data_IF_522538033560
#
_entry.id   IF_522538033560
#
_cell.length_a   1.000
_cell.length_b   1.000
_cell.length_c   1.000
_cell.angle_alpha   90.00
_cell.angle_beta   90.00
_cell.angle_gamma   90.00
#
_symmetry.space_group_name_H-M   'P 1'
#
loop_
_entity.id
_entity.type
_entity.pdbx_description
1 polymer ?
#
# COMPACT_ATOMS: atom_id res chain seq x y z
N UNK A 1 -18.70 -38.48 3.44
CA UNK A 1 -19.00 -38.15 1.48
C UNK A 1 -17.82 -37.14 1.26
N UNK A 2 -16.50 -37.76 0.62
CA UNK A 2 -15.47 -36.31 0.81
C UNK A 2 -15.88 -35.53 -0.72
N UNK A 3 -16.14 -34.99 -0.35
CA UNK A 3 -16.28 -33.72 -1.66
C UNK A 3 -15.08 -33.15 -2.15
N UNK A 4 -13.99 -34.46 -2.84
CA UNK A 4 -12.42 -33.92 -3.22
C UNK A 4 -13.15 -32.64 -4.38
N UNK A 5 -12.44 -31.24 -3.71
CA UNK A 5 -12.08 -30.12 -4.51
C UNK A 5 -11.31 -30.78 -5.61
N UNK A 6 -12.25 -30.84 -6.98
CA UNK A 6 -10.86 -31.44 -7.93
C UNK A 6 -9.87 -30.29 -8.55
N UNK A 7 -8.73 -30.79 -8.01
CA UNK A 7 -7.62 -29.51 -8.27
C UNK A 7 -7.13 -29.36 -9.60
N UNK A 8 -7.39 -28.25 -10.07
CA UNK A 8 -7.40 -27.07 -11.35
C UNK A 8 -6.48 -28.06 -11.88
N UNK A 9 -5.92 -29.03 -13.30
CA UNK A 9 -5.21 -29.13 -13.87
C UNK A 9 -4.05 -28.31 -14.18
N UNK A 10 -4.95 -26.88 -14.61
CA UNK A 10 -4.53 -25.88 -14.82
C UNK A 10 -3.71 -25.12 -14.32
N UNK A 11 -3.77 -25.37 -12.54
CA UNK A 11 -3.27 -24.63 -11.31
C UNK A 11 -1.93 -25.60 -11.61
N UNK A 12 -2.10 -27.10 -11.18
CA UNK A 12 -0.61 -27.60 -11.08
C UNK A 12 0.04 -27.75 -12.60
N UNK A 13 -0.37 -27.17 -13.65
CA UNK A 13 0.40 -27.17 -14.81
C UNK A 13 1.25 -26.38 -15.03
N UNK A 14 0.45 -25.03 -14.27
CA UNK A 14 0.84 -23.44 -14.81
C UNK A 14 2.50 -23.04 -14.76
N UNK A 15 2.59 -23.67 -13.06
CA UNK A 15 4.02 -23.35 -12.94
C UNK A 15 5.16 -23.87 -13.71
N UNK A 16 5.00 -25.16 -14.10
CA UNK A 16 5.90 -25.96 -14.91
C UNK A 16 6.00 -25.38 -16.44
N UNK A 17 4.55 -25.10 -16.42
CA UNK A 17 4.24 -24.55 -18.23
C UNK A 17 5.26 -23.30 -18.21
N UNK A 18 4.91 -21.75 -17.00
CA UNK A 18 5.62 -21.24 -17.01
C UNK A 18 7.20 -20.72 -17.26
N UNK A 19 7.48 -21.92 -16.64
CA UNK A 19 8.67 -22.55 -15.88
C UNK A 19 9.70 -22.78 -17.14
N UNK A 20 9.25 -23.31 -17.64
CA UNK A 20 9.68 -24.47 -18.95
C UNK A 20 9.46 -24.34 -20.58
N UNK A 21 8.56 -23.50 -20.86
CA UNK A 21 7.30 -23.57 -22.48
C UNK A 21 7.66 -21.76 -21.97
N UNK A 22 6.40 -21.30 -21.66
CA UNK A 22 5.93 -19.96 -21.77
C UNK A 22 7.33 -18.58 -21.90
N UNK A 23 8.46 -18.85 -20.63
CA UNK A 23 9.04 -17.91 -20.52
C UNK A 23 10.50 -18.14 -21.57
N UNK A 24 10.87 -19.57 -21.98
CA UNK A 24 12.14 -19.36 -22.79
C UNK A 24 11.65 -19.06 -24.03
N UNK A 25 9.87 -19.33 -24.22
CA UNK A 25 9.97 -18.89 -25.86
C UNK A 25 9.53 -17.46 -26.04
N UNK A 26 8.68 -16.82 -25.09
CA UNK A 26 8.29 -15.63 -25.12
C UNK A 26 8.64 -14.76 -24.11
N UNK A 27 10.08 -13.71 -25.02
CA UNK A 27 10.29 -12.70 -24.61
C UNK A 27 9.61 -11.43 -24.81
N UNK A 28 8.74 -11.66 -26.16
CA UNK A 28 8.50 -10.58 -26.39
C UNK A 28 6.73 -10.32 -25.86
N UNK A 29 6.38 -11.20 -25.16
CA UNK A 29 4.98 -11.56 -24.58
C UNK A 29 5.00 -11.58 -22.78
N UNK A 30 6.23 -10.83 -22.12
CA UNK A 30 6.56 -10.96 -20.74
C UNK A 30 5.75 -10.07 -20.26
N UNK A 31 4.28 -9.86 -19.47
CA UNK A 31 3.18 -8.60 -19.22
C UNK A 31 4.33 -7.56 -18.42
N UNK A 32 3.62 -6.16 -19.14
CA UNK A 32 4.51 -5.32 -18.63
C UNK A 32 4.63 -5.31 -16.85
N UNK A 33 4.48 -5.80 -16.41
CA UNK A 33 4.20 -5.51 -14.73
C UNK A 33 6.12 -6.43 -14.58
N UNK A 34 6.52 -7.16 -15.53
CA UNK A 34 7.52 -8.14 -15.49
C UNK A 34 8.55 -7.33 -16.03
N UNK A 35 8.26 -6.65 -16.75
CA UNK A 35 9.67 -5.98 -17.56
C UNK A 35 9.90 -4.78 -16.60
N UNK A 36 9.22 -4.35 -15.33
CA UNK A 36 9.87 -3.77 -14.68
C UNK A 36 11.04 -4.32 -13.74
N UNK A 37 10.71 -5.55 -13.65
CA UNK A 37 11.79 -6.38 -12.17
C UNK A 37 13.46 -6.46 -13.22
N UNK A 38 13.30 -6.70 -14.89
CA UNK A 38 14.71 -6.41 -15.02
C UNK A 38 15.34 -5.36 -15.30
N UNK A 39 14.76 -4.78 -14.45
CA UNK A 39 15.63 -2.90 -14.45
C UNK A 39 16.53 -2.81 -13.18
N UNK A 40 15.94 -3.99 -12.04
CA UNK A 40 16.62 -3.74 -10.94
C UNK A 40 17.90 -4.87 -11.15
N UNK A 41 19.04 -4.96 -11.24
CA UNK A 41 20.04 -5.89 -10.58
C UNK A 41 19.71 -6.68 -9.45
N UNK A 42 19.87 -8.12 -9.50
CA UNK A 42 19.86 -8.98 -8.81
C UNK A 42 20.98 -9.47 -8.12
N UNK A 43 21.35 -9.86 -6.81
CA UNK A 43 22.82 -9.75 -6.46
C UNK A 43 22.34 -11.08 -5.35
N UNK A 44 23.24 -12.22 -5.72
CA UNK A 44 23.57 -12.98 -4.88
C UNK A 44 23.46 -12.85 -3.60
N UNK A 45 23.11 -13.42 -2.46
CA UNK A 45 22.98 -13.60 -0.95
C UNK A 45 24.71 -13.68 -0.75
N UNK A 46 25.73 -14.14 -1.33
CA UNK A 46 26.78 -14.14 -0.82
C UNK A 46 27.28 -12.88 -1.26
N UNK A 47 27.20 -11.84 -2.07
CA UNK A 47 27.52 -10.25 -2.69
C UNK A 47 26.82 -9.40 -1.73
N UNK A 48 25.79 -9.91 -0.67
CA UNK A 48 25.13 -9.10 0.00
C UNK A 48 26.16 -8.51 1.15
N UNK A 49 27.16 -8.32 1.34
CA UNK A 49 28.47 -7.69 1.78
C UNK A 49 28.24 -6.40 1.35
N UNK A 50 28.00 -5.77 0.27
CA UNK A 50 27.71 -4.36 -0.09
C UNK A 50 26.49 -3.81 0.80
N UNK A 51 25.90 -4.55 1.00
CA UNK A 51 24.75 -3.66 1.80
C UNK A 51 25.22 -3.99 3.02
N UNK A 52 25.87 -4.99 3.54
CA UNK A 52 26.35 -4.22 5.16
C UNK A 52 27.20 -2.87 5.48
N UNK A 53 27.41 -2.83 4.59
CA UNK A 53 28.62 -1.37 4.68
C UNK A 53 27.31 0.24 4.38
N UNK A 54 26.38 -0.24 5.00
CA UNK A 54 25.23 1.25 4.96
C UNK A 54 24.31 0.50 6.28
N UNK A 55 25.08 -0.19 7.07
CA UNK A 55 24.29 -0.15 8.44
C UNK A 55 24.92 1.22 9.20
N UNK A 56 23.68 1.39 9.82
CA UNK A 56 24.49 2.49 10.90
C UNK A 56 24.32 1.95 12.03
N UNK A 57 25.45 2.49 13.04
CA UNK A 57 26.12 1.39 14.11
C UNK A 57 24.90 1.92 15.33
N UNK A 58 24.40 1.02 15.40
CA UNK A 58 23.28 0.47 16.43
C UNK A 58 22.15 0.69 16.39
N UNK A 59 21.38 0.99 14.97
CA UNK A 59 20.49 0.79 14.78
C UNK A 59 19.54 -0.64 14.74
N UNK A 60 19.01 -1.24 14.67
CA UNK A 60 18.07 -2.03 14.28
C UNK A 60 17.70 -1.71 13.05
N UNK A 61 17.81 -3.32 12.28
CA UNK A 61 17.57 -3.55 10.90
C UNK A 61 15.90 -3.51 10.66
N UNK A 62 15.00 -2.79 9.26
CA UNK A 62 13.57 -3.56 9.98
C UNK A 62 13.12 -4.29 8.57
N UNK A 63 12.79 -5.14 8.82
CA UNK A 63 12.08 -5.97 8.39
C UNK A 63 10.71 -6.88 8.06
N UNK A 64 10.34 -5.66 6.86
CA UNK A 64 9.46 -5.24 6.29
C UNK A 64 8.58 -6.78 5.57
N UNK A 65 7.07 -7.39 6.55
CA UNK A 65 6.75 -8.36 5.33
C UNK A 65 5.04 -7.86 5.29
N UNK A 66 5.44 -6.82 3.69
CA UNK A 66 4.27 -6.25 3.40
C UNK A 66 3.35 -6.45 2.84
N UNK A 67 1.77 -6.23 3.00
CA UNK A 67 0.98 -6.39 1.98
C UNK A 67 1.56 -6.38 0.31
N UNK A 68 2.08 -5.21 0.03
CA UNK A 68 2.35 -5.00 -1.56
C UNK A 68 3.66 -4.83 -1.72
N UNK A 69 3.58 -5.53 -3.29
CA UNK A 69 5.05 -4.84 -4.10
C UNK A 69 5.50 -4.15 -3.87
N UNK A 70 6.80 -4.19 -3.71
CA UNK A 70 7.25 -3.10 -3.74
C UNK A 70 7.19 -1.68 -5.11
N UNK A 71 7.24 -2.41 -6.42
CA UNK A 71 7.17 -2.46 -8.10
C UNK A 71 5.45 -2.31 -8.16
N UNK A 72 4.77 -2.36 -7.40
CA UNK A 72 3.28 -2.11 -7.68
C UNK A 72 3.04 -0.44 -7.44
N UNK A 73 1.84 -0.32 -7.35
CA UNK A 73 1.44 1.01 -6.51
C UNK A 73 1.66 1.58 -5.22
N UNK A 74 2.60 2.61 -5.54
CA UNK A 74 3.42 2.81 -4.09
C UNK A 74 2.35 3.28 -2.98
N UNK A 75 2.76 2.62 -2.09
CA UNK A 75 1.53 2.60 -0.78
C UNK A 75 2.56 2.47 0.55
N UNK A 76 1.49 2.72 1.49
CA UNK A 76 1.95 2.53 3.40
C UNK A 76 3.42 2.13 3.24
N UNK A 77 3.20 0.65 2.94
CA UNK A 77 4.89 -0.19 3.54
C UNK A 77 6.31 0.55 2.84
N UNK A 78 6.06 0.57 1.47
CA UNK A 78 7.39 1.42 1.13
C UNK A 78 7.56 2.56 1.29
N UNK A 79 6.60 3.77 1.40
CA UNK A 79 6.98 4.90 1.69
C UNK A 79 7.45 4.84 3.48
N UNK A 80 6.38 4.02 4.51
CA UNK A 80 7.56 3.66 5.62
C UNK A 80 8.73 3.25 5.37
N UNK A 81 9.10 2.14 4.63
CA UNK A 81 10.48 1.66 4.50
C UNK A 81 11.22 2.30 3.84
N UNK A 82 10.63 4.38 3.32
CA UNK A 82 11.71 4.60 2.97
C UNK A 82 12.42 6.19 3.60
N UNK A 83 11.00 6.16 5.24
CA UNK A 83 11.32 7.03 5.83
C UNK A 83 12.02 5.87 7.14
N UNK A 84 12.01 5.39 7.25
CA UNK A 84 13.07 4.14 8.21
C UNK A 84 14.46 4.31 7.45
N UNK A 85 14.86 3.90 6.35
CA UNK A 85 16.26 4.06 5.28
C UNK A 85 16.29 6.04 5.49
N UNK A 86 15.48 7.05 5.26
CA UNK A 86 16.17 8.14 5.88
C UNK A 86 16.72 8.14 6.74
N UNK A 87 16.20 7.89 8.40
CA UNK A 87 16.74 8.16 9.69
C UNK A 87 17.46 6.79 9.41
N UNK A 88 18.27 6.28 9.00
CA UNK A 88 19.76 5.44 8.86
C UNK A 88 18.86 4.00 9.24
N UNK A 89 18.14 3.14 9.11
CA UNK A 89 17.98 2.50 9.90
C UNK A 89 18.07 1.49 8.05
N UNK A 90 18.96 0.03 8.03
CA UNK A 90 18.38 -0.56 6.73
C UNK A 90 17.21 -1.38 6.80
N UNK A 91 16.00 -1.29 5.63
CA UNK A 91 15.31 -2.15 5.41
C UNK A 91 15.26 -2.85 4.46
N UNK A 92 15.20 -3.90 5.11
CA UNK A 92 14.88 -5.82 4.02
C UNK A 92 13.31 -5.71 3.65
N UNK A 93 13.09 -5.50 2.73
CA UNK A 93 11.60 -5.69 1.99
C UNK A 93 11.15 -7.50 1.43
N UNK A 94 10.66 -7.97 1.55
CA UNK A 94 10.05 -9.24 1.82
C UNK A 94 9.01 -9.25 0.38
N UNK A 95 9.66 -9.61 -0.73
CA UNK A 95 8.64 -9.26 -2.28
C UNK A 95 7.38 -10.43 -1.75
N UNK A 96 6.17 -10.07 -1.87
CA UNK A 96 5.05 -11.14 -1.50
C UNK A 96 4.72 -11.69 -2.30
N UNK A 97 5.10 -11.92 -3.84
CA UNK A 97 4.77 -12.98 -4.87
C UNK A 97 6.39 -13.82 -4.56
N UNK A 98 5.97 -14.78 -4.30
CA UNK A 98 6.77 -16.17 -3.64
C UNK A 98 6.87 -17.34 -4.71
N UNK A 99 7.06 -16.64 -6.07
CA UNK A 99 8.01 -17.11 -7.09
C UNK A 99 6.38 -17.78 -8.50
N UNK A 100 5.66 -17.46 -8.61
CA UNK A 100 4.84 -17.40 -9.36
C UNK A 100 5.26 -17.13 -10.89
N UNK A 101 5.39 -15.74 -10.46
CA UNK A 101 5.68 -15.52 -12.06
C UNK A 101 7.02 -14.75 -12.29
N UNK A 102 8.06 -15.11 -11.14
CA UNK A 102 9.29 -14.70 -11.52
C UNK A 102 10.73 -15.71 -12.01
N UNK A 103 10.33 -16.49 -13.04
CA UNK A 103 10.97 -17.96 -12.96
C UNK A 103 12.30 -17.75 -14.25
N UNK A 104 11.98 -16.19 -14.79
CA UNK A 104 13.20 -15.55 -15.66
C UNK A 104 13.87 -14.99 -14.85
N UNK A 105 13.60 -13.98 -13.90
CA UNK A 105 14.12 -12.70 -13.54
C UNK A 105 15.54 -13.43 -12.35
N UNK A 106 15.62 -14.86 -12.00
CA UNK A 106 16.24 -15.45 -11.18
C UNK A 106 16.65 -16.62 -11.81
N UNK A 107 18.28 -16.95 -12.34
CA UNK A 107 19.07 -18.38 -12.55
C UNK A 107 17.57 -19.64 -11.44
N UNK A 108 17.76 -20.65 -12.10
CA UNK A 108 16.90 -21.61 -11.91
C UNK A 108 17.18 -22.22 -10.14
N UNK A 109 18.64 -22.26 -10.27
CA UNK A 109 19.60 -22.52 -9.31
C UNK A 109 19.34 -21.93 -8.07
N UNK A 110 18.95 -20.55 -8.11
CA UNK A 110 18.89 -19.74 -6.97
C UNK A 110 17.41 -19.60 -6.19
N UNK A 111 17.26 -19.92 -4.78
CA UNK A 111 15.95 -19.58 -4.52
C UNK A 111 15.84 -18.44 -3.66
N UNK A 112 16.63 -17.69 -3.76
CA UNK A 112 16.63 -16.62 -2.44
C UNK A 112 17.66 -15.82 -3.22
N UNK A 113 17.72 -14.63 -3.53
CA UNK A 113 17.83 -13.49 -4.06
C UNK A 113 17.63 -11.90 -3.57
N UNK A 114 18.44 -11.06 -3.41
CA UNK A 114 18.29 -9.81 -2.77
C UNK A 114 18.90 -8.76 -3.60
N UNK A 115 17.74 -7.74 -3.69
CA UNK A 115 18.20 -7.08 -4.78
C UNK A 115 17.91 -5.46 -3.88
N UNK A 116 18.77 -4.41 -4.45
CA UNK A 116 19.17 -3.95 -3.86
C UNK A 116 18.05 -2.28 -4.48
N UNK A 117 17.58 -1.28 -4.12
CA UNK A 117 16.31 -1.21 -4.89
C UNK A 117 16.80 0.63 -4.46
N UNK A 118 16.80 1.03 -3.42
CA UNK A 118 16.93 2.65 -2.69
C UNK A 118 18.21 2.78 -2.11
N UNK A 119 19.00 3.16 -1.32
CA UNK A 119 20.00 2.98 -0.51
C UNK A 119 19.50 3.06 0.61
N UNK A 120 20.24 1.66 1.37
CA UNK A 120 19.42 0.90 2.65
C UNK A 120 18.42 0.47 2.79
N UNK A 121 17.86 0.01 1.23
CA UNK A 121 16.58 -0.59 1.14
C UNK A 121 16.93 -1.83 0.06
N UNK A 122 16.82 -2.89 0.81
CA UNK A 122 16.84 -3.96 -0.40
C UNK A 122 15.60 -4.77 -0.18
N UNK A 123 15.52 -5.68 -1.08
CA UNK A 123 14.02 -6.72 -1.56
C UNK A 123 14.56 -7.87 -1.52
N UNK A 124 13.88 -8.46 -0.56
CA UNK A 124 14.38 -10.18 -0.48
C UNK A 124 13.29 -10.81 -1.26
N UNK A 125 13.50 -11.93 -2.01
CA UNK A 125 12.94 -12.72 -2.67
C UNK A 125 13.11 -14.26 -2.63
N UNK A 126 11.78 -14.78 -2.04
CA UNK A 126 12.27 -16.34 -1.05
C UNK A 126 10.93 -16.97 -2.30
N UNK A 127 11.48 -18.33 -3.07
CA UNK A 127 10.91 -18.84 -4.14
C UNK A 127 10.13 -19.82 -2.90
N UNK A 128 8.20 -20.19 -3.59
CA UNK A 128 8.08 -21.14 -3.61
C UNK A 128 7.48 -21.89 -4.86
N UNK A 129 7.49 -23.38 -4.63
CA UNK A 129 7.20 -24.38 -5.19
C UNK A 129 5.47 -23.68 -6.25
N UNK A 130 4.32 -23.31 -5.20
CA UNK A 130 3.13 -22.17 -5.32
C UNK A 130 3.04 -21.02 -4.79
N UNK A 131 2.72 -19.84 -5.49
CA UNK A 131 2.56 -19.07 -5.09
C UNK A 131 1.29 -19.28 -4.16
N UNK A 132 1.65 -18.67 -3.03
CA UNK A 132 0.02 -18.67 -1.93
C UNK A 132 -0.91 -17.84 -2.51
N UNK A 133 -2.22 -18.22 -2.39
CA UNK A 133 -3.37 -16.97 -2.59
C UNK A 133 -3.47 -16.21 -1.18
N UNK A 134 -2.59 -15.03 -1.06
CA UNK A 134 -2.74 -14.72 0.35
C UNK A 134 -4.00 -14.04 1.21
N UNK A 135 -4.87 -13.88 0.62
CA UNK A 135 -6.37 -13.33 0.66
C UNK A 135 -6.95 -14.54 1.22
N UNK A 136 -6.88 -15.76 0.72
CA UNK A 136 -7.95 -16.82 0.59
C UNK A 136 -7.13 -18.02 1.71
N UNK A 137 -6.15 -17.91 1.71
CA UNK A 137 -5.70 -18.91 2.96
C UNK A 137 -4.61 -18.40 3.47
N UNK A 138 -3.89 -19.79 4.64
CA UNK A 138 -2.84 -19.70 5.65
C UNK A 138 -1.55 -20.24 4.78
N UNK A 139 -0.31 -19.88 5.04
CA UNK A 139 0.67 -20.47 4.87
C UNK A 139 0.70 -21.89 5.35
N UNK A 140 0.96 -22.88 4.69
CA UNK A 140 1.25 -24.28 5.51
C UNK A 140 2.57 -24.40 5.76
N UNK A 141 3.04 -25.43 6.52
CA UNK A 141 3.95 -25.13 7.69
C UNK A 141 5.36 -25.39 6.45
N UNK A 142 5.66 -26.00 5.59
CA UNK A 142 6.54 -25.74 4.47
C UNK A 142 6.92 -24.71 4.08
N UNK A 143 5.67 -23.98 3.23
CA UNK A 143 5.88 -22.59 2.93
C UNK A 143 6.37 -21.33 4.30
N UNK A 144 6.12 -21.53 5.47
CA UNK A 144 6.45 -20.92 6.30
C UNK A 144 8.21 -21.31 6.67
N UNK A 145 8.27 -22.32 6.79
CA UNK A 145 9.75 -22.98 6.84
C UNK A 145 11.15 -22.50 5.62
N UNK A 146 10.05 -22.35 4.85
CA UNK A 146 11.33 -22.10 3.47
C UNK A 146 11.11 -20.61 3.49
N UNK A 147 10.10 -19.70 3.76
CA UNK A 147 10.21 -18.38 3.84
C UNK A 147 11.30 -18.06 4.79
N UNK A 148 11.35 -18.32 6.32
CA UNK A 148 11.72 -18.34 7.42
C UNK A 148 13.27 -18.30 6.87
N UNK A 149 13.39 -19.76 6.45
CA UNK A 149 14.72 -19.72 6.36
C UNK A 149 15.69 -19.02 5.18
N UNK A 150 14.73 -18.47 4.15
CA UNK A 150 15.15 -17.63 3.67
C UNK A 150 15.19 -16.35 4.14
N UNK A 151 14.97 -15.77 4.75
CA UNK A 151 15.06 -14.45 5.55
C UNK A 151 16.63 -14.69 7.00
N UNK A 152 15.93 -15.69 7.07
CA UNK A 152 17.82 -16.02 8.06
C UNK A 152 18.76 -16.11 7.16
N UNK A 153 18.99 -16.95 6.22
CA UNK A 153 20.04 -16.95 5.44
C UNK A 153 20.24 -16.08 4.91
N UNK A 154 19.17 -14.29 4.78
CA UNK A 154 19.62 -12.98 4.01
C UNK A 154 20.11 -12.17 5.29
N UNK A 155 19.67 -12.39 6.41
CA UNK A 155 19.85 -11.93 7.86
C UNK A 155 21.28 -11.98 8.08
N UNK A 156 21.97 -13.35 8.25
CA UNK A 156 23.20 -13.90 8.45
C UNK A 156 24.03 -13.42 7.11
N UNK A 157 24.04 -13.37 6.05
CA UNK A 157 24.61 -12.74 4.92
C UNK A 157 24.72 -11.19 4.87
N UNK A 158 24.35 -10.57 5.67
CA UNK A 158 24.31 -9.11 5.64
C UNK A 158 24.38 -8.92 7.11
N UNK A 159 24.97 -9.57 8.28
CA UNK A 159 25.37 -9.68 9.28
C UNK A 159 24.48 -8.74 9.93
N UNK A 160 23.12 -8.66 10.01
CA UNK A 160 22.26 -8.19 10.56
C UNK A 160 22.29 -8.90 12.53
N UNK A 161 21.97 -7.72 13.23
CA UNK A 161 22.58 -8.44 14.73
C UNK A 161 21.55 -7.55 15.27
N UNK A 162 20.28 -6.67 15.39
CA UNK A 162 19.18 -6.35 16.04
C UNK A 162 18.20 -6.37 14.93
N UNK A 163 16.88 -6.57 14.67
CA UNK A 163 15.57 -6.58 13.78
C UNK A 163 14.59 -6.27 14.68
N UNK A 164 13.85 -5.87 13.79
CA UNK A 164 12.53 -5.23 14.16
C UNK A 164 11.37 -6.23 12.76
N UNK A 165 10.53 -6.58 12.90
CA UNK A 165 9.55 -6.89 12.06
C UNK A 165 8.03 -6.40 12.03
N UNK A 166 7.87 -5.80 10.90
CA UNK A 166 6.77 -4.87 10.41
C UNK A 166 6.07 -5.82 9.49
N UNK A 167 5.04 -6.10 10.36
CA UNK A 167 4.10 -7.14 9.16
C UNK A 167 2.85 -6.01 8.78
N UNK A 168 2.64 -6.40 7.58
CA UNK A 168 1.74 -5.41 6.93
C UNK A 168 0.59 -6.57 6.69
N UNK A 169 -0.08 -7.61 7.12
CA UNK A 169 -0.52 -8.30 6.24
C UNK A 169 -0.71 -9.90 7.04
N UNK A 170 -1.65 -10.29 7.86
CA UNK A 170 -1.53 -11.50 8.44
C UNK A 170 -1.27 -12.57 8.27
N UNK A 171 -1.24 -13.12 6.71
CA UNK A 171 -0.58 -14.21 6.35
C UNK A 171 1.09 -14.33 6.62
N UNK A 172 1.83 -13.17 7.01
CA UNK A 172 3.08 -13.58 7.34
C UNK A 172 3.00 -13.70 8.91
N UNK A 173 1.85 -13.81 9.63
CA UNK A 173 2.15 -14.26 11.25
C UNK A 173 2.66 -15.12 11.55
N UNK A 174 3.03 -16.46 10.84
CA UNK A 174 3.26 -17.46 11.55
C UNK A 174 5.15 -17.16 10.87
N UNK A 175 5.01 -16.87 9.95
CA UNK A 175 6.67 -16.29 9.51
C UNK A 175 7.24 -15.71 10.68
N UNK A 176 6.76 -14.20 11.28
CA UNK A 176 7.07 -13.26 11.98
C UNK A 176 6.78 -14.01 13.28
N UNK A 177 6.44 -14.62 13.93
CA UNK A 177 6.87 -16.08 15.20
C UNK A 177 7.79 -16.69 14.90
N UNK A 178 8.06 -17.60 14.18
CA UNK A 178 9.47 -18.04 13.69
C UNK A 178 10.50 -17.39 13.89
N UNK A 179 10.51 -16.10 13.17
CA UNK A 179 11.57 -15.09 13.19
C UNK A 179 11.76 -15.03 15.07
N UNK A 180 10.72 -14.11 15.45
CA UNK A 180 10.52 -14.19 17.40
C UNK A 180 11.42 -15.40 17.77
N UNK A 181 10.63 -16.67 17.49
CA UNK A 181 11.64 -17.56 18.25
C UNK A 181 13.10 -17.83 17.97
N UNK A 182 13.51 -17.75 16.96
CA UNK A 182 14.75 -17.71 16.28
C UNK A 182 16.09 -16.59 17.03
N UNK A 183 15.41 -15.65 16.91
CA UNK A 183 16.45 -14.27 16.45
C UNK A 183 15.67 -13.30 17.88
N UNK A 184 14.80 -13.59 19.06
CA UNK A 184 14.10 -12.47 19.90
C UNK A 184 13.66 -11.26 19.05
N UNK A 185 13.27 -11.52 17.66
CA UNK A 185 12.90 -10.15 17.01
C UNK A 185 11.53 -9.55 17.42
N UNK A 186 11.15 -8.24 17.86
CA UNK A 186 9.93 -7.82 18.48
C UNK A 186 8.65 -7.99 16.62
N UNK A 187 7.96 -8.01 17.10
CA UNK A 187 7.13 -7.75 16.02
C UNK A 187 5.63 -6.47 16.03
N UNK A 188 6.09 -5.75 14.94
CA UNK A 188 4.90 -4.47 14.63
C UNK A 188 3.72 -4.86 14.04
N UNK A 189 2.84 -4.86 14.66
CA UNK A 189 1.28 -5.32 13.32
C UNK A 189 1.23 -3.66 12.76
N UNK A 190 1.18 -3.34 11.65
CA UNK A 190 1.07 -2.21 10.66
C UNK A 190 -0.40 -2.00 10.48
N UNK A 191 -1.66 -2.41 11.03
CA UNK A 191 -3.06 -2.92 10.83
C UNK A 191 -3.56 -1.58 9.61
N UNK A 192 -3.54 -1.35 8.85
CA UNK A 192 -3.93 -0.39 7.72
C UNK A 192 -5.06 -0.44 7.25
N UNK A 193 -6.15 -1.31 7.05
CA UNK A 193 -7.26 -1.25 6.35
C UNK A 193 -7.99 -2.67 7.35
N UNK A 194 -9.34 -2.42 7.43
CA UNK A 194 -10.26 -3.32 7.85
C UNK A 194 -10.40 -4.40 6.69
N UNK A 195 -9.63 -5.73 7.10
CA UNK A 195 -9.77 -6.85 6.74
C UNK A 195 -11.09 -7.43 6.04
N UNK A 196 -11.81 -7.27 7.39
CA UNK A 196 -13.14 -8.30 6.89
C UNK A 196 -14.25 -7.22 6.12
N UNK A 197 -13.72 -6.25 5.67
CA UNK A 197 -14.41 -5.08 4.55
C UNK A 197 -14.32 -5.71 3.35
N UNK A 198 -13.07 -6.18 3.24
CA UNK A 198 -13.17 -6.96 1.33
C UNK A 198 -13.39 -7.76 1.28
N UNK A 199 -13.95 -8.04 -0.43
CA UNK A 199 -14.44 -9.11 -0.77
C UNK A 199 -13.29 -10.18 -0.71
N UNK A 200 -13.37 -11.25 -0.45
CA UNK A 200 -12.74 -12.33 -0.74
C UNK A 200 -11.45 -12.72 0.09
N UNK A 201 -11.37 -12.28 1.02
CA UNK A 201 -10.78 -12.47 2.80
C UNK A 201 -11.14 -13.93 3.10
N UNK A 202 -10.35 -14.42 2.93
CA UNK A 202 -10.41 -16.39 4.21
C UNK A 202 -10.43 -15.71 5.41
N UNK A 203 -11.42 -16.67 5.96
CA UNK A 203 -11.29 -17.01 7.60
C UNK A 203 -9.95 -17.23 8.18
N UNK A 204 -9.52 -18.03 7.38
CA UNK A 204 -7.91 -18.44 7.89
C UNK A 204 -7.25 -17.18 7.71
N UNK A 205 -7.39 -15.95 7.11
CA UNK A 205 -6.72 -14.65 7.43
C UNK A 205 -6.97 -14.07 8.21
N UNK A 206 -8.11 -13.42 8.69
CA UNK A 206 -9.03 -13.35 10.03
C UNK A 206 -8.74 -13.85 11.12
N UNK A 207 -8.28 -15.24 11.15
CA UNK A 207 -7.99 -15.94 12.19
C UNK A 207 -6.60 -15.69 12.65
N UNK A 208 -5.74 -15.41 11.59
CA UNK A 208 -4.85 -15.31 11.37
C UNK A 208 -4.03 -13.42 12.38
N UNK A 209 -5.22 -12.79 11.54
CA UNK A 209 -5.17 -11.25 12.18
C UNK A 209 -5.27 -11.11 13.53
N UNK A 210 -6.02 -11.94 13.94
CA UNK A 210 -6.32 -12.30 15.79
C UNK A 210 -5.50 -12.86 16.31
N UNK A 211 -4.70 -13.58 15.98
CA UNK A 211 -3.60 -14.40 16.94
C UNK A 211 -2.28 -13.49 16.62
N UNK A 212 -2.16 -12.50 15.20
CA UNK A 212 -1.22 -11.31 15.02
C UNK A 212 -1.18 -10.23 15.96
N UNK A 213 -2.51 -10.25 15.93
CA UNK A 213 -3.07 -8.66 17.35
C UNK A 213 -2.71 -9.78 18.71
N UNK A 214 -2.55 -10.88 18.77
CA UNK A 214 -2.22 -11.48 20.53
C UNK A 214 -0.69 -11.36 20.29
N UNK A 215 -0.40 -11.40 19.42
CA UNK A 215 1.36 -11.77 19.45
C UNK A 215 2.41 -10.43 19.47
N UNK A 216 1.73 -9.26 18.80
CA UNK A 216 2.41 -8.21 18.13
C UNK A 216 2.65 -7.61 19.55
N UNK A 217 4.04 -7.00 19.65
CA UNK A 217 4.53 -6.07 20.97
C UNK A 217 3.96 -4.57 20.47
N UNK A 218 3.15 -3.90 19.47
CA UNK A 218 2.93 -3.28 19.35
C UNK A 218 2.06 -3.34 17.66
N UNK A 219 0.47 -2.47 18.62
CA UNK A 219 -0.09 -2.31 17.25
C UNK A 219 -0.26 -1.25 16.46
N UNK A 220 -0.09 -0.68 15.14
CA UNK A 220 -0.03 0.22 14.74
C UNK A 220 -1.28 0.61 13.61
N UNK A 221 -2.02 1.37 14.41
CA UNK A 221 -4.00 1.60 13.63
C UNK A 221 -3.01 3.07 12.46
N UNK A 222 -3.70 2.84 11.15
CA UNK A 222 -3.31 4.37 10.49
C UNK A 222 -4.75 5.14 10.45
N UNK A 223 -6.00 4.64 11.48
CA UNK A 223 -7.51 5.80 11.72
C UNK A 223 -7.27 5.19 12.77
N UNK A 224 -8.12 6.54 13.93
CA UNK A 224 -8.56 6.27 14.85
C UNK A 224 -10.05 5.55 14.86
N UNK A 225 -11.08 5.35 13.92
CA UNK A 225 -11.86 4.70 13.60
C UNK A 225 -11.54 3.08 13.42
N UNK A 226 -10.53 3.17 13.16
CA UNK A 226 -10.19 1.56 12.62
C UNK A 226 -9.56 0.91 13.95
N UNK A 227 -8.65 1.88 14.87
CA UNK A 227 -8.61 1.63 15.86
C UNK A 227 -9.26 1.11 17.13
N UNK A 228 -10.53 1.93 17.21
CA UNK A 228 -11.71 1.86 18.25
C UNK A 228 -11.99 0.73 17.46
N UNK A 229 -12.45 0.03 16.17
CA UNK A 229 -13.10 -0.62 16.03
C UNK A 229 -12.63 -2.06 16.36
N UNK A 230 -11.30 -2.29 16.56
CA UNK A 230 -10.45 -3.47 16.83
C UNK A 230 -10.44 -3.62 18.54
N UNK A 231 -10.41 -2.28 19.07
CA UNK A 231 -9.95 -2.04 20.86
C UNK A 231 -11.23 -2.55 21.14
N UNK A 232 -12.29 -1.86 20.89
CA UNK A 232 -13.71 -1.92 21.04
C UNK A 232 -14.03 -3.87 21.16
N UNK A 233 -13.55 -4.36 20.47
CA UNK A 233 -13.78 -6.10 20.09
C UNK A 233 -12.45 -6.83 20.60
N UNK A 234 -11.25 -6.00 21.41
CA UNK A 234 -10.04 -6.43 21.63
C UNK A 234 -9.69 -5.51 23.01
N UNK A 235 -9.58 -5.47 24.34
CA UNK A 235 -9.35 -4.51 24.84
C UNK A 235 -8.20 -4.38 25.51
N UNK A 236 -7.63 -5.13 25.35
CA UNK A 236 -6.58 -5.62 25.11
C UNK A 236 -5.56 -5.35 24.51
N UNK A 237 -5.96 -4.64 23.15
CA UNK A 237 -5.39 -3.85 22.43
C UNK A 237 -4.44 -2.48 23.01
N UNK A 238 -5.78 -1.85 23.94
CA UNK A 238 -5.62 -0.32 24.11
C UNK A 238 -3.93 -0.37 24.81
N UNK A 239 -3.04 -1.50 25.58
CA UNK A 239 -2.07 -1.08 26.13
C UNK A 239 -1.08 -1.26 25.21
N UNK A 240 -1.02 -1.70 24.03
CA UNK A 240 0.15 -1.68 22.94
C UNK A 240 -0.11 -1.31 21.78
N UNK A 241 -1.66 -0.62 21.24
CA UNK A 241 -2.13 0.30 20.46
C UNK A 241 -1.60 1.74 20.16
N UNK A 242 -1.39 1.88 19.00
CA UNK A 242 -1.03 3.51 18.73
C UNK A 242 -1.45 3.71 17.19
N UNK A 243 -2.15 5.04 16.90
CA UNK A 243 -2.32 5.64 16.16
C UNK A 243 -1.22 6.30 15.33
N UNK A 244 -1.25 6.10 13.75
CA UNK A 244 0.30 6.24 13.10
C UNK A 244 -0.56 6.51 11.79
N UNK A 245 -0.98 7.39 11.41
CA UNK A 245 -1.86 7.57 10.27
C UNK A 245 -0.81 7.75 9.32
N UNK A 246 -1.19 7.50 7.67
CA UNK A 246 -0.72 8.27 6.54
C UNK A 246 -0.13 9.29 6.52
N UNK A 247 0.74 9.40 5.24
CA UNK A 247 0.85 10.56 5.13
C UNK A 247 1.49 11.19 3.85
N UNK A 248 2.07 12.42 3.35
CA UNK A 248 2.18 12.64 1.97
C UNK A 248 4.11 11.99 1.70
N UNK A 249 4.20 11.94 0.15
CA UNK A 249 5.72 12.72 0.06
C UNK A 249 5.66 13.90 -0.45
N UNK A 250 5.33 14.98 0.42
CA UNK A 250 5.24 16.05 0.60
C UNK A 250 6.04 16.95 -0.84
N UNK A 251 7.50 16.54 -0.80
CA UNK A 251 8.69 16.86 -1.81
C UNK A 251 8.45 16.85 -3.45
N UNK A 252 7.41 15.23 -3.23
CA UNK A 252 7.17 14.84 -4.61
C UNK A 252 6.13 15.61 -5.72
N UNK A 253 5.26 16.39 -4.44
CA UNK A 253 4.09 16.86 -5.12
C UNK A 253 4.45 18.10 -4.65
N UNK A 254 5.60 18.84 -4.16
CA UNK A 254 6.54 20.16 -3.89
C UNK A 254 6.19 20.85 -5.54
N UNK A 255 5.86 22.33 -5.51
CA UNK A 255 5.98 22.59 -6.75
C UNK A 255 5.05 22.60 -7.94
N UNK A 256 3.75 21.64 -8.05
CA UNK A 256 2.66 21.59 -8.81
C UNK A 256 2.10 22.48 -9.14
N UNK A 257 2.48 23.36 -9.99
CA UNK A 257 1.61 24.73 -10.51
C UNK A 257 -0.14 23.72 -11.36
N UNK A 258 -1.10 24.49 -10.38
CA UNK A 258 -2.54 24.21 -11.65
C UNK A 258 -2.09 24.74 -13.01
N UNK A 259 -2.25 24.32 -14.06
CA UNK A 259 -2.78 24.94 -15.50
C UNK A 259 -3.83 25.24 -15.81
N UNK A 260 -3.92 27.03 -14.98
CA UNK A 260 -4.78 27.69 -15.08
C UNK A 260 -5.14 27.88 -17.14
N UNK A 261 -4.78 27.35 -17.79
CA UNK A 261 -5.05 27.74 -19.20
C UNK A 261 -6.61 28.06 -19.51
N UNK A 262 -7.60 28.08 -19.33
CA UNK A 262 -8.57 29.13 -20.19
C UNK A 262 -9.25 27.46 -20.17
N UNK A 263 -8.85 26.20 -19.87
CA UNK A 263 -10.02 24.97 -20.84
C UNK A 263 -10.70 24.69 -19.61
N UNK A 264 -11.80 23.62 -20.13
CA UNK A 264 -12.77 23.39 -18.89
C UNK A 264 -12.24 22.82 -17.78
N UNK A 265 -13.27 23.11 -16.45
CA UNK A 265 -12.91 22.72 -15.27
C UNK A 265 -12.75 21.08 -15.25
N UNK A 266 -11.97 20.92 -14.30
CA UNK A 266 -11.28 19.45 -14.36
C UNK A 266 -11.16 19.31 -13.32
N UNK A 267 -12.20 18.30 -12.78
CA UNK A 267 -12.33 17.18 -11.65
C UNK A 267 -10.91 15.67 -11.61
N UNK A 268 -10.86 15.85 -10.67
CA UNK A 268 -9.96 14.86 -10.68
C UNK A 268 -9.70 14.11 -9.54
N UNK A 269 -9.93 12.47 -9.99
CA UNK A 269 -9.29 11.06 -8.89
C UNK A 269 -8.02 10.44 -9.41
N UNK A 270 -7.51 10.36 -8.13
CA UNK A 270 -6.50 9.25 -8.62
C UNK A 270 -6.32 8.02 -7.36
N UNK A 271 -6.35 6.65 -7.80
CA UNK A 271 -6.47 5.90 -7.07
C UNK A 271 -7.02 4.68 -7.67
N UNK A 272 -7.26 3.07 -7.12
CA UNK A 272 -7.80 2.41 -7.48
C UNK A 272 -9.19 2.62 -7.39
N UNK A 273 -10.23 2.37 -8.37
CA UNK A 273 -11.31 2.53 -8.67
C UNK A 273 -11.83 1.01 -8.66
N UNK A 274 -12.79 0.68 -7.15
CA UNK A 274 -13.26 -0.98 -6.95
C UNK A 274 -14.48 -0.82 -6.41
N UNK A 275 -15.09 -1.38 -5.62
CA UNK A 275 -16.52 -1.84 -5.01
C UNK A 275 -16.79 -0.36 -3.47
N UNK A 276 -15.99 -0.01 -3.20
CA UNK A 276 -15.94 1.23 -2.18
C UNK A 276 -16.09 2.70 -2.61
N UNK A 277 -16.12 2.54 -4.09
CA UNK A 277 -16.16 4.23 -5.10
C UNK A 277 -17.40 4.20 -5.38
N UNK A 278 -18.10 5.63 -4.98
CA UNK A 278 -19.39 5.74 -5.00
C UNK A 278 -18.99 6.92 -6.80
N UNK A 279 -19.38 5.59 -7.50
CA UNK A 279 -19.75 6.06 -8.95
C UNK A 279 -21.14 6.76 -8.84
N UNK A 280 -22.29 6.90 -8.41
CA UNK A 280 -23.36 7.59 -8.31
C UNK A 280 -23.22 9.32 -8.22
N UNK A 281 -22.11 9.66 -7.01
CA UNK A 281 -21.51 10.86 -6.99
C UNK A 281 -20.88 11.47 -8.42
N UNK A 282 -20.17 10.49 -8.84
CA UNK A 282 -19.23 11.29 -9.83
C UNK A 282 -20.52 11.17 -11.29
N UNK A 283 -21.43 10.59 -11.04
CA UNK A 283 -22.71 10.02 -12.65
C UNK A 283 -23.59 11.62 -12.78
N UNK A 284 -23.64 12.06 -11.55
CA UNK A 284 -24.31 13.26 -10.85
C UNK A 284 -23.83 14.49 -10.98
N UNK A 285 -22.79 14.30 -11.00
CA UNK A 285 -21.64 16.02 -11.55
C UNK A 285 -21.87 15.84 -12.73
N UNK A 286 -21.20 14.30 -13.51
CA UNK A 286 -20.50 14.38 -14.61
C UNK A 286 -21.80 15.25 -15.56
N UNK A 287 -23.46 14.37 -15.14
CA UNK A 287 -24.52 14.77 -15.88
C UNK A 287 -25.14 16.35 -15.83
N UNK A 288 -24.71 16.74 -14.65
CA UNK A 288 -24.91 18.16 -14.62
C UNK A 288 -24.33 19.27 -14.73
N UNK A 289 -23.08 18.77 -15.05
CA UNK A 289 -21.92 19.74 -15.51
C UNK A 289 -21.25 18.87 -16.83
N UNK A 290 -21.94 18.57 -18.33
CA UNK A 290 -21.19 17.90 -19.21
C UNK A 290 -20.85 19.00 -19.85
N UNK A 291 -20.26 20.20 -19.67
CA UNK A 291 -18.78 21.22 -19.79
C UNK A 291 -17.54 20.81 -19.08
N UNK A 292 -17.70 20.06 -18.05
CA UNK A 292 -16.90 19.92 -17.69
C UNK A 292 -15.93 18.35 -17.48
N UNK A 293 -14.64 18.37 -17.39
CA UNK A 293 -14.07 16.91 -17.49
C UNK A 293 -14.20 16.17 -16.33
N UNK A 294 -14.25 15.15 -16.21
CA UNK A 294 -13.83 14.54 -14.75
C UNK A 294 -12.35 13.10 -15.29
N UNK A 295 -11.62 13.31 -14.60
CA UNK A 295 -10.16 12.56 -14.85
C UNK A 295 -10.24 11.65 -13.83
N UNK A 296 -10.67 10.03 -14.02
CA UNK A 296 -10.00 9.45 -13.09
C UNK A 296 -8.51 8.42 -13.87
N UNK A 297 -8.05 8.46 -12.63
CA UNK A 297 -6.61 8.12 -12.69
C UNK A 297 -6.49 7.24 -11.68
N UNK A 298 -6.51 5.64 -12.14
CA UNK A 298 -6.02 4.57 -11.35
C UNK A 298 -6.03 3.39 -12.02
N UNK A 299 -6.24 2.08 -11.65
CA UNK A 299 -6.44 0.99 -11.99
C UNK A 299 -8.11 0.23 -11.62
N UNK A 300 -8.65 -0.33 -12.41
CA UNK A 300 -10.24 -0.70 -11.92
C UNK A 300 -9.89 -1.93 -11.37
N UNK A 301 -10.38 -2.27 -10.94
CA UNK A 301 -10.53 -3.34 -9.87
C UNK A 301 -11.76 -4.33 -10.07
N UNK A 302 -11.35 -5.70 -9.60
CA UNK A 302 -12.34 -6.71 -10.20
C UNK A 302 -14.16 -6.18 -10.06
N UNK A 303 -14.23 -5.19 -8.81
CA UNK A 303 -15.29 -5.08 -8.18
C UNK A 303 -16.21 -3.94 -8.84
N UNK A 304 -15.29 -3.37 -9.91
CA UNK A 304 -15.68 -1.75 -11.03
C UNK A 304 -16.44 -2.20 -11.88
N UNK A 305 -17.83 -1.76 -12.65
CA UNK A 305 -18.41 -1.90 -13.20
C UNK A 305 -17.82 -0.74 -14.94
N UNK A 306 -17.80 -2.47 -15.70
CA UNK A 306 -17.27 -2.14 -16.74
C UNK A 306 -18.03 -0.82 -17.40
N UNK A 307 -19.11 -0.50 -17.23
CA UNK A 307 -19.93 0.24 -18.10
C UNK A 307 -20.29 1.39 -16.93
N UNK A 308 -19.74 1.50 -15.93
CA UNK A 308 -20.07 2.03 -14.90
C UNK A 308 -20.34 3.67 -14.81
N UNK A 309 -19.88 4.36 -15.96
CA UNK A 309 -20.12 5.36 -16.70
C UNK A 309 -20.78 5.73 -18.16
N UNK A 310 -21.17 4.29 -18.82
CA UNK A 310 -22.04 4.67 -19.86
C UNK A 310 -22.81 5.66 -20.16
N UNK A 311 -22.56 6.27 -21.07
CA UNK A 311 -23.26 7.56 -21.99
C UNK A 311 -23.02 8.70 -21.21
N UNK A 312 -21.81 9.07 -20.80
CA UNK A 312 -21.08 10.01 -20.48
C UNK A 312 -19.82 10.62 -21.19
N UNK A 313 -19.63 11.00 -21.74
CA UNK A 313 -18.66 11.79 -22.62
C UNK A 313 -17.73 12.32 -21.86
N UNK A 314 -17.81 12.90 -21.21
CA UNK A 314 -17.01 13.89 -20.12
C UNK A 314 -16.01 13.42 -19.22
N UNK A 315 -16.44 11.93 -18.84
CA UNK A 315 -15.74 10.94 -18.15
C UNK A 315 -14.25 10.06 -18.59
N UNK A 316 -13.19 9.92 -18.41
CA UNK A 316 -11.87 9.57 -18.71
C UNK A 316 -11.49 8.76 -17.89
N UNK A 317 -11.43 7.89 -17.97
CA UNK A 317 -10.80 6.19 -17.28
C UNK A 317 -9.16 6.56 -17.75
N UNK A 318 -8.81 6.92 -16.76
CA UNK A 318 -7.30 7.03 -17.58
C UNK A 318 -6.02 5.68 -17.35
N UNK A 319 -6.40 5.22 -16.75
CA UNK A 319 -6.10 3.71 -16.37
C UNK A 319 -4.82 4.19 -14.84
N UNK A 320 -3.86 2.92 -14.78
CA UNK A 320 -2.53 3.40 -14.00
C UNK A 320 -1.29 3.88 -14.61
N UNK A 321 -0.88 4.69 -13.95
CA UNK A 321 0.18 5.75 -13.96
C UNK A 321 0.90 5.68 -13.59
N UNK A 322 2.26 5.54 -13.15
CA UNK A 322 3.79 5.95 -12.51
C UNK A 322 3.27 7.18 -11.74
N UNK A 323 3.57 6.21 -10.39
CA UNK A 323 3.84 7.70 -9.13
C UNK A 323 4.51 8.46 -9.42
N UNK A 324 5.56 8.49 -10.43
CA UNK A 324 5.99 9.98 -10.63
C UNK A 324 5.85 10.78 -11.85
N UNK A 325 4.78 9.99 -12.09
CA UNK A 325 3.68 10.84 -12.98
C UNK A 325 2.84 11.39 -12.60
N UNK A 326 2.58 11.28 -11.33
CA UNK A 326 1.00 11.49 -10.55
C UNK A 326 1.22 13.51 -10.48
N UNK A 327 2.09 13.75 -10.13
CA UNK A 327 2.56 15.74 -9.90
C UNK A 327 1.89 16.02 -11.42
N UNK A 328 2.22 15.03 -12.77
CA UNK A 328 1.88 16.21 -13.66
C UNK A 328 0.18 15.82 -14.27
N UNK A 329 -0.31 14.74 -13.24
CA UNK A 329 -1.68 14.45 -13.44
C UNK A 329 -2.47 15.20 -12.60
N UNK A 330 -1.99 15.74 -11.58
CA UNK A 330 -2.52 16.70 -10.30
C UNK A 330 -2.43 18.57 -10.63
N UNK A 331 -1.19 18.31 -11.64
CA UNK A 331 -1.47 19.84 -11.85
C UNK A 331 -2.76 20.18 -13.24
N UNK A 332 -3.47 19.16 -13.78
CA UNK A 332 -4.33 19.64 -14.34
C UNK A 332 -5.93 19.32 -13.69
N UNK A 333 -5.94 19.49 -12.68
CA UNK A 333 -6.79 18.89 -12.14
C UNK A 333 -6.85 21.14 -11.37
N UNK A 334 -8.72 21.42 -11.43
CA UNK A 334 -9.30 22.23 -10.63
C UNK A 334 -9.60 21.49 -9.22
N UNK A 335 -10.48 21.03 -9.01
CA UNK A 335 -10.40 20.23 -7.62
C UNK A 335 -10.54 18.62 -7.51
N UNK A 336 -9.71 18.24 -6.45
CA UNK A 336 -9.48 16.88 -6.26
C UNK A 336 -10.74 16.17 -5.52
N UNK A 337 -10.73 14.79 -5.59
CA UNK A 337 -12.18 14.12 -5.33
C UNK A 337 -11.30 12.92 -4.48
N UNK A 338 -12.26 12.38 -3.04
CA UNK A 338 -12.33 10.83 -2.40
C UNK A 338 -14.14 10.67 -2.40
N UNK A 339 -14.54 10.20 -3.58
CA UNK A 339 -15.94 10.29 -4.16
C UNK A 339 -16.14 8.53 -2.87
N UNK A 340 -16.44 8.04 -1.73
CA UNK A 340 -16.47 7.00 -1.16
C UNK A 340 -17.42 6.49 -0.91
N UNK A 341 -18.20 5.48 -0.66
CA UNK A 341 -19.28 4.93 -0.48
C UNK A 341 -19.14 4.94 1.25
N UNK A 342 -19.97 5.42 2.10
CA UNK A 342 -19.98 5.38 3.34
C UNK A 342 -20.01 3.48 3.94
N UNK A 343 -18.93 3.08 4.47
CA UNK A 343 -19.18 2.29 4.72
C UNK A 343 -18.30 1.15 5.74
N UNK A 344 -18.39 0.35 7.16
CA UNK A 344 -17.31 0.12 7.63
C UNK A 344 -15.89 0.29 7.23
N UNK A 345 -15.20 -0.41 5.96
CA UNK A 345 -14.23 -0.44 5.21
C UNK A 345 -13.72 1.23 4.94
N UNK A 346 -14.53 1.77 4.59
CA UNK A 346 -14.04 3.48 3.57
C UNK A 346 -13.65 4.27 5.14
N UNK A 347 -14.66 4.08 6.37
CA UNK A 347 -14.99 4.58 7.83
C UNK A 347 -13.53 4.04 8.13
N UNK A 348 -12.94 3.09 8.38
CA UNK A 348 -11.58 3.17 8.62
C UNK A 348 -10.57 3.07 8.02
N UNK A 349 -10.49 3.47 6.61
CA UNK A 349 -9.35 4.52 5.84
C UNK A 349 -9.01 5.64 6.29
N UNK A 350 -7.60 6.00 6.59
CA UNK A 350 -7.53 7.15 6.22
C UNK A 350 -6.20 7.13 4.74
N UNK A 351 -6.88 7.95 3.67
CA UNK A 351 -6.81 7.97 2.51
C UNK A 351 -5.32 8.91 2.37
N UNK A 352 -4.48 8.03 1.92
CA UNK A 352 -3.00 8.70 1.33
C UNK A 352 -3.33 9.84 0.16
N UNK A 353 -4.15 9.91 -0.03
CA UNK A 353 -4.74 10.54 -1.45
C UNK A 353 -4.96 11.99 -1.30
N UNK A 354 -5.59 12.00 0.20
CA UNK A 354 -6.12 13.44 0.89
C UNK A 354 -4.82 14.69 1.12
N UNK A 355 -3.40 13.45 2.03
CA UNK A 355 -2.24 14.27 2.12
C UNK A 355 -1.51 14.79 0.72
N UNK A 356 -1.66 13.83 -0.08
CA UNK A 356 -0.78 14.08 -1.72
C UNK A 356 -1.83 15.32 -2.56
N UNK A 357 -2.97 15.30 -2.15
CA UNK A 357 -3.86 16.49 -3.16
C UNK A 357 -3.71 17.92 -1.76
N UNK A 358 -3.08 17.58 -0.82
CA UNK A 358 -3.10 18.53 0.43
C UNK A 358 -1.69 19.48 -0.27
N UNK A 359 -0.66 18.36 -0.46
CA UNK A 359 0.56 18.96 -0.95
C UNK A 359 0.64 19.98 -2.18
N UNK A 360 -0.35 19.53 -3.21
CA UNK A 360 -0.46 20.35 -4.17
C UNK A 360 -1.66 21.17 -4.18
N UNK A 361 -1.63 21.27 -2.77
CA UNK A 361 -2.97 23.11 -2.66
C UNK A 361 -4.11 22.81 -3.05
N UNK A 362 -4.66 21.54 -3.39
CA UNK A 362 -5.62 21.59 -4.71
C UNK A 362 -6.86 21.65 -3.31
N UNK A 363 -8.00 21.78 -3.80
CA UNK A 363 -9.88 21.77 -3.17
C UNK A 363 -10.03 20.40 -3.35
N UNK A 364 -10.54 19.88 -2.34
CA UNK A 364 -10.51 18.45 -2.16
C UNK A 364 -12.11 18.17 -1.39
N UNK A 365 -12.69 17.82 -2.33
CA UNK A 365 -14.43 17.40 -1.92
C UNK A 365 -14.53 15.82 -1.69
N UNK A 366 -15.18 15.65 -0.70
CA UNK A 366 -14.98 14.21 -0.04
C UNK A 366 -16.80 13.78 0.52
N UNK A 367 -16.32 12.34 0.53
CA UNK A 367 -17.55 11.78 1.77
C UNK A 367 -16.96 12.23 3.28
N UNK A 368 -17.90 12.14 3.86
CA UNK A 368 -17.72 12.47 5.26
C UNK A 368 -17.06 11.23 6.17
N UNK A 369 -15.57 10.44 5.42
CA UNK A 369 -14.90 9.82 5.90
C UNK A 369 -14.15 9.95 7.31
N UNK A 370 -14.20 9.31 8.63
CA UNK A 370 -14.10 9.65 9.45
C UNK A 370 -12.35 10.89 9.86
N UNK A 371 -11.51 10.10 8.87
CA UNK A 371 -10.14 10.83 8.95
C UNK A 371 -10.43 12.15 8.02
N UNK A 372 -11.07 12.17 6.73
CA UNK A 372 -10.97 13.10 5.94
C UNK A 372 -11.76 14.45 6.85
N UNK A 373 -12.87 14.42 7.58
CA UNK A 373 -13.45 15.13 8.44
C UNK A 373 -12.87 16.03 9.56
N UNK A 374 -11.41 14.96 9.88
CA UNK A 374 -10.73 16.19 10.72
C UNK A 374 -9.80 17.57 10.24
N UNK A 375 -10.49 17.61 8.78
CA UNK A 375 -9.66 18.69 8.07
C UNK A 375 -11.20 19.46 7.02
N UNK A 376 -12.37 19.60 8.03
CA UNK A 376 -13.81 19.81 7.55
C UNK A 376 -13.42 21.43 7.02
N UNK A 377 -12.63 21.93 7.74
CA UNK A 377 -11.65 23.81 7.03
C UNK A 377 -11.46 23.72 5.98
N UNK A 378 -10.73 22.93 5.70
CA UNK A 378 -9.59 22.60 4.63
C UNK A 378 -10.31 21.37 3.40
N UNK A 379 -11.81 20.94 3.57
CA UNK A 379 -12.33 19.99 2.72
C UNK A 379 -13.42 20.59 2.47
N UNK A 380 -14.18 20.23 1.17
CA UNK A 380 -15.57 20.21 1.16
C UNK A 380 -16.29 18.90 1.07
N UNK A 381 -16.84 18.37 2.22
CA UNK A 381 -17.90 17.18 2.69
C UNK A 381 -19.10 17.21 2.22
N UNK A 382 -19.30 15.77 1.09
CA UNK A 382 -20.54 15.66 0.83
C UNK A 382 -21.09 14.30 1.26
N UNK A 383 -22.19 14.26 1.89
CA UNK A 383 -23.33 12.75 2.33
C UNK A 383 -23.71 11.99 1.05
N UNK A 384 -24.30 12.90 -0.11
CA UNK A 384 -24.82 12.19 -0.98
C UNK A 384 -24.60 12.55 -2.32
N UNK A 385 -25.02 12.20 -3.04
CA UNK A 385 -24.88 13.06 -4.25
C UNK A 385 -24.93 13.95 -5.41
N UNK A 386 -26.16 14.76 -4.43
CA UNK A 386 -26.92 15.56 -4.91
C UNK A 386 -25.70 17.18 -4.24
N UNK A 387 -25.30 16.75 -2.80
CA UNK A 387 -24.46 17.33 -1.97
C UNK A 387 -23.12 17.44 -2.91
N UNK A 388 -22.59 15.91 -3.01
CA UNK A 388 -21.54 15.98 -3.91
C UNK A 388 -21.53 17.40 -5.00
N UNK A 389 -22.51 17.46 -6.05
CA UNK A 389 -22.48 18.42 -6.94
C UNK A 389 -22.18 19.74 -6.53
N UNK A 390 -23.08 19.96 -5.22
CA UNK A 390 -22.95 21.37 -4.38
C UNK A 390 -21.76 21.78 -3.91
N UNK A 391 -20.92 20.94 -3.18
CA UNK A 391 -19.55 21.34 -2.80
C UNK A 391 -18.79 21.33 -4.16
N UNK A 392 -18.70 20.48 -5.14
CA UNK A 392 -17.91 20.42 -6.24
C UNK A 392 -17.97 21.74 -7.02
N UNK A 393 -19.06 22.55 -6.73
CA UNK A 393 -19.47 23.95 -7.22
C UNK A 393 -18.62 24.85 -6.35
N UNK A 394 -18.99 24.68 -4.88
CA UNK A 394 -17.96 25.59 -4.36
C UNK A 394 -16.68 25.79 -4.81
N UNK A 395 -16.27 24.22 -4.48
CA UNK A 395 -14.66 24.30 -4.35
C UNK A 395 -13.91 24.21 -5.96
N UNK A 396 -14.25 24.27 -7.25
CA UNK A 396 -14.27 25.29 -8.16
C UNK A 396 -14.36 27.08 -8.06
N UNK A 397 -14.75 27.33 -7.42
CA UNK A 397 -15.13 28.75 -6.94
C UNK A 397 -14.19 29.18 -6.03
N UNK A 398 -13.84 27.92 -5.21
CA UNK A 398 -12.30 28.81 -4.48
C UNK A 398 -11.19 29.67 -5.09
N UNK A 399 -11.37 30.71 -4.18
CA UNK A 399 -10.31 31.85 -4.53
C UNK A 399 -9.79 32.29 -3.31
N UNK A 400 -9.10 30.73 -2.57
CA UNK A 400 -8.51 31.36 -1.13
C UNK A 400 -7.07 30.81 -0.98
N UNK A 401 -6.42 31.76 -1.22
CA UNK A 401 -4.55 31.35 -1.01
C UNK A 401 -4.61 30.81 0.37
N UNK A 402 -5.27 31.14 1.25
CA UNK A 402 -5.04 31.01 2.60
C UNK A 402 -5.23 29.44 3.23
N UNK A 403 -6.58 29.30 2.33
CA UNK A 403 -6.52 27.58 2.62
C UNK A 403 -5.56 26.66 1.76
N UNK A 404 -5.62 26.99 0.85
CA UNK A 404 -4.20 26.47 -0.38
C UNK A 404 -3.09 26.12 0.35
N UNK A 405 -2.11 27.08 0.74
CA UNK A 405 -1.33 27.42 2.11
C UNK A 405 -1.18 26.65 3.37
N UNK A 406 -2.66 26.35 4.12
CA UNK A 406 -2.95 25.77 5.03
C UNK A 406 -2.76 23.69 4.43
N UNK A 407 -3.96 24.18 3.38
CA UNK A 407 -3.57 22.05 2.73
C UNK A 407 -2.02 21.92 2.59
N UNK A 408 -1.17 22.55 2.38
CA UNK A 408 0.47 22.63 1.92
C UNK A 408 1.00 22.10 3.04
N UNK A 409 0.60 23.10 4.37
CA UNK A 409 0.78 23.36 5.50
C UNK A 409 0.49 22.18 6.30
N UNK A 410 -0.47 21.19 6.32
CA UNK A 410 -0.94 20.00 6.80
C UNK A 410 0.14 18.83 5.89
N UNK A 411 0.11 19.16 4.80
CA UNK A 411 0.89 18.01 4.44
C UNK A 411 2.29 17.58 4.30
N UNK A 412 2.73 18.85 4.82
CA UNK A 412 4.21 19.31 5.52
C UNK A 412 4.34 18.41 6.66
N UNK A 413 3.79 18.84 7.52
CA UNK A 413 3.49 17.99 8.58
C UNK A 413 3.36 16.52 8.91
N UNK A 414 2.13 16.25 7.76
CA UNK A 414 1.81 14.55 7.69
C UNK A 414 2.47 13.88 6.95
N UNK A 415 4.07 14.06 6.76
CA UNK A 415 4.76 13.58 6.22
C UNK A 415 4.69 11.94 6.28
N UNK A 416 5.78 11.44 5.58
CA UNK A 416 6.15 9.86 6.11
C UNK A 416 7.45 9.69 6.76
N UNK A 417 7.95 10.92 6.76
CA UNK A 417 9.20 10.85 7.50
C UNK A 417 8.85 11.20 8.76
N UNK A 418 7.92 12.03 9.16
CA UNK A 418 7.44 11.99 11.01
C UNK A 418 7.05 10.69 11.04
N UNK A 419 5.90 10.12 9.97
CA UNK A 419 5.46 9.05 10.87
C UNK A 419 6.14 7.98 11.07
N UNK A 420 7.40 8.27 9.87
CA UNK A 420 8.29 6.64 10.96
C UNK A 420 9.23 7.32 12.28
N UNK A 421 9.26 8.28 12.02
CA UNK A 421 9.97 9.06 13.17
C UNK A 421 9.29 8.86 14.61
N UNK A 422 7.62 8.53 14.19
CA UNK A 422 6.89 9.03 15.70
C UNK A 422 6.80 6.86 15.96
N UNK A 423 6.73 5.81 14.72
CA UNK A 423 7.15 5.06 14.71
C UNK A 423 8.01 4.01 15.65
N UNK A 424 8.67 4.91 15.16
CA UNK A 424 10.90 4.57 15.72
C UNK A 424 10.47 4.99 17.27
N UNK A 425 10.22 6.19 17.54
CA UNK A 425 10.05 7.00 19.41
C UNK A 425 8.88 5.79 19.68
N UNK A 426 7.96 5.07 19.27
CA UNK A 426 6.63 4.30 20.09
C UNK A 426 7.49 2.74 20.55
N UNK A 427 8.53 2.46 19.24
CA UNK A 427 9.43 1.09 18.98
C UNK A 427 10.63 1.10 20.44
N UNK A 428 10.98 2.13 20.62
CA UNK A 428 11.95 2.38 21.48
C UNK A 428 11.61 2.33 23.35
N UNK A 429 9.90 2.51 23.04
CA UNK A 429 9.26 1.86 24.88
C UNK A 429 9.68 0.77 24.93
N UNK A 430 9.62 -0.65 23.38
CA UNK A 430 9.84 -1.26 23.73
C UNK A 430 11.29 -2.36 24.50
N UNK A 431 11.07 -3.07 25.22
CA UNK A 431 11.89 -3.88 25.91
C UNK A 431 13.14 -4.59 24.66
N UNK A 432 14.39 -4.27 24.19
CA UNK A 432 15.40 -4.48 23.48
C UNK A 432 15.06 -4.34 22.27
N UNK A 433 14.21 -2.94 21.79
CA UNK A 433 14.36 -2.36 20.15
C UNK A 433 15.87 -0.84 20.72
#
# INVERSE_FOLDING_TARGET
MLQGKALDLKELIRPYYLKWIYFPVSDNHCPPEFKRWRQYPSVPLELAKQIVSSASDGLPDALFLPMTDWHGIRQRSQQMARGFSGLGHRCFYLNPHLGREFPQVYPLSQKRLLTSLEPRIAELHVHLLREPVFHHRRLNREEVETVTAGILAMLQATESSRQLSIVGLPVWTDVALRLREALHTPIVYDCHDLLEGFDGIGQDVLDQEGELFASADLVVFSAEWLAHEHISRRPELAGKAVVIRNGADSQHFAGVVRNSGGGPVTVGYIGALNSWFDIQAIRAAASEHPDWRFLLVGPTGSGFPKNAFAGLKNIQLIGEVGYQDLPAWMARFDVATIPFLIQPLTMATNPVKLYEYFACGLPVVSSPLAEVARYSDLVYLAGDPAEFVRQLERAVQENDPSKRDARRTVAIRENWRSRSETLIAELAKIAGV
#
